data_IF_393387255308
#
_entry.id   IF_393387255308
#
_cell.length_a   1.000
_cell.length_b   1.000
_cell.length_c   1.000
_cell.angle_alpha   90.00
_cell.angle_beta   90.00
_cell.angle_gamma   90.00
#
_symmetry.space_group_name_H-M   'P 1'
#
loop_
_entity.id
_entity.type
_entity.pdbx_description
1 polymer ?
#
# COMPACT_ATOMS: atom_id res chain seq x y z
N UNK A 1 14.60 -33.95 12.71
CA UNK A 1 14.11 -33.04 11.78
C UNK A 1 14.08 -31.69 12.72
N UNK A 2 14.16 -30.63 12.19
CA UNK A 2 13.63 -29.20 13.23
C UNK A 2 12.55 -29.06 11.78
N UNK A 3 11.24 -28.70 12.91
CA UNK A 3 10.06 -27.92 12.68
C UNK A 3 10.37 -26.83 11.92
N UNK A 4 10.38 -26.59 10.63
CA UNK A 4 10.09 -25.05 10.30
C UNK A 4 9.09 -24.87 11.18
N UNK A 5 9.75 -23.55 11.81
CA UNK A 5 8.22 -22.51 11.97
C UNK A 5 7.98 -21.66 11.06
N UNK A 6 6.58 -22.26 10.84
CA UNK A 6 5.48 -21.25 9.73
C UNK A 6 6.18 -20.04 10.31
N UNK A 7 6.46 -19.20 9.47
CA UNK A 7 6.76 -17.47 9.35
C UNK A 7 5.47 -17.42 9.43
N UNK A 8 4.73 -16.79 10.23
CA UNK A 8 3.32 -16.08 10.40
C UNK A 8 3.10 -14.97 9.13
N UNK A 9 2.26 -15.20 8.01
CA UNK A 9 2.12 -14.52 7.10
C UNK A 9 2.21 -12.70 6.68
N UNK A 10 1.69 -12.48 8.09
CA UNK A 10 1.48 -11.17 8.76
C UNK A 10 2.06 -11.06 10.16
N UNK A 11 2.63 -9.68 10.61
CA UNK A 11 2.74 -9.76 12.16
C UNK A 11 1.75 -8.89 12.86
N UNK A 12 0.86 -9.45 13.71
CA UNK A 12 0.02 -8.27 13.89
C UNK A 12 0.07 -7.39 14.20
N UNK A 13 -0.64 -6.15 14.59
CA UNK A 13 -0.40 -4.87 15.08
C UNK A 13 -0.20 -4.87 16.53
N UNK A 14 0.42 -3.75 17.21
CA UNK A 14 0.23 -3.23 18.56
C UNK A 14 -1.78 -2.53 18.64
N UNK A 15 -1.82 -2.85 19.77
CA UNK A 15 -3.37 -2.30 20.20
C UNK A 15 -3.43 -0.44 19.63
N UNK A 16 -2.11 0.00 19.93
CA UNK A 16 -2.02 1.44 19.51
C UNK A 16 -2.39 1.61 17.86
N UNK A 17 -1.49 0.91 17.31
CA UNK A 17 -1.88 0.87 15.52
C UNK A 17 -3.11 0.45 15.10
N UNK A 18 -3.75 -0.60 16.04
CA UNK A 18 -4.78 -1.45 15.47
C UNK A 18 -5.60 -0.36 15.52
N UNK A 19 -5.88 0.67 16.84
CA UNK A 19 -7.16 1.58 17.14
C UNK A 19 -6.53 2.95 15.46
N UNK A 20 -5.51 3.38 15.69
CA UNK A 20 -5.04 4.75 14.66
C UNK A 20 -5.23 4.28 13.33
N UNK A 21 -4.83 2.74 13.35
CA UNK A 21 -5.55 2.44 11.26
C UNK A 21 -7.17 2.47 11.25
N UNK A 22 -7.94 2.84 12.24
CA UNK A 22 -9.14 3.26 12.36
C UNK A 22 -9.62 4.47 12.07
N UNK A 23 -8.99 5.02 12.70
CA UNK A 23 -9.43 6.93 12.52
C UNK A 23 -9.75 6.99 11.43
N UNK A 24 -10.09 8.39 11.18
CA UNK A 24 -10.75 9.52 10.54
C UNK A 24 -9.42 10.09 10.06
N UNK A 25 -8.17 10.51 10.79
CA UNK A 25 -7.20 11.43 10.87
C UNK A 25 -6.24 10.08 9.89
N UNK A 26 -6.43 8.45 10.14
CA UNK A 26 -5.46 7.86 9.12
C UNK A 26 -6.10 7.95 8.17
N UNK A 27 -7.58 8.11 7.71
CA UNK A 27 -8.43 7.73 6.45
C UNK A 27 -8.18 9.13 5.71
N UNK A 28 -8.16 9.75 6.62
CA UNK A 28 -8.35 11.60 5.50
C UNK A 28 -6.93 12.42 5.75
N UNK A 29 -5.99 11.59 6.30
CA UNK A 29 -4.84 12.80 6.10
C UNK A 29 -3.31 11.31 5.79
N UNK A 30 -4.10 10.37 5.49
CA UNK A 30 -2.96 9.77 4.87
C UNK A 30 -3.23 8.55 3.80
N UNK A 31 -4.13 8.32 3.60
CA UNK A 31 -5.13 7.17 2.46
C UNK A 31 -5.34 7.63 1.36
N UNK A 32 -6.28 8.99 1.91
CA UNK A 32 -6.64 10.07 1.04
C UNK A 32 -5.50 10.83 0.10
N UNK A 33 -4.61 11.32 0.95
CA UNK A 33 -3.47 11.79 0.70
C UNK A 33 -2.45 11.32 -0.37
N UNK A 34 -2.26 9.80 -0.23
CA UNK A 34 -1.42 8.77 -0.96
C UNK A 34 -2.19 8.82 -2.46
N UNK A 35 -3.84 8.50 -2.11
CA UNK A 35 -4.33 8.02 -3.69
C UNK A 35 -4.62 9.89 -4.22
N UNK A 36 -4.73 11.32 -3.64
CA UNK A 36 -4.73 12.02 -4.17
C UNK A 36 -3.68 12.91 -5.37
N UNK A 37 -2.24 12.26 -4.28
CA UNK A 37 -0.62 11.70 -5.13
C UNK A 37 -0.36 11.20 -6.43
N UNK A 38 -0.80 9.47 -5.95
CA UNK A 38 -0.81 8.68 -7.02
C UNK A 38 -2.05 9.04 -8.27
N UNK A 39 -3.19 9.77 -8.16
CA UNK A 39 -3.83 10.00 -8.95
C UNK A 39 -3.49 10.24 -10.27
N UNK A 40 -2.50 11.88 -10.01
CA UNK A 40 -2.16 12.45 -10.92
C UNK A 40 -1.21 12.00 -11.44
N UNK A 41 -0.41 10.43 -11.38
CA UNK A 41 0.48 9.61 -12.17
C UNK A 41 -0.17 8.87 -12.94
N UNK A 42 -2.08 8.52 -12.75
CA UNK A 42 -2.39 7.76 -13.87
C UNK A 42 -2.20 8.05 -15.33
N UNK A 43 -2.22 7.39 -15.92
CA UNK A 43 -2.64 7.58 -17.39
C UNK A 43 -4.20 8.00 -17.89
N UNK A 44 -3.69 8.98 -18.84
CA UNK A 44 -4.49 10.34 -19.31
C UNK A 44 -5.48 9.43 -20.18
N UNK A 45 -5.31 8.58 -21.12
CA UNK A 45 -5.86 7.82 -22.12
C UNK A 45 -6.71 6.96 -21.67
N UNK A 46 -6.73 6.47 -20.39
CA UNK A 46 -7.67 5.47 -19.99
C UNK A 46 -8.44 5.87 -19.22
N UNK A 47 -10.01 5.21 -19.92
CA UNK A 47 -11.30 5.84 -19.39
C UNK A 47 -12.16 5.69 -18.36
N UNK A 48 -11.51 4.13 -17.75
CA UNK A 48 -11.87 3.25 -16.79
C UNK A 48 -11.31 2.05 -15.60
N UNK A 49 -11.31 1.82 -14.43
CA UNK A 49 -11.02 0.55 -14.08
C UNK A 49 -11.98 -0.32 -13.45
N UNK A 50 -12.82 -0.51 -14.67
CA UNK A 50 -13.75 -1.61 -14.04
C UNK A 50 -13.71 -2.70 -12.93
N UNK A 51 -13.00 -3.24 -12.70
CA UNK A 51 -12.44 -4.10 -11.68
C UNK A 51 -10.73 -3.37 -11.04
N UNK A 52 -11.50 -3.01 -9.64
CA UNK A 52 -10.35 -2.69 -8.59
C UNK A 52 -9.87 -3.42 -7.81
N UNK A 53 -8.82 -4.21 -7.38
CA UNK A 53 -8.28 -4.34 -6.30
C UNK A 53 -7.45 -3.79 -4.81
N UNK A 54 -8.03 -3.79 -3.57
CA UNK A 54 -7.17 -3.10 -2.72
C UNK A 54 -6.54 -4.53 -1.74
N UNK A 55 -5.04 -4.59 -2.15
CA UNK A 55 -4.76 -5.55 -1.01
C UNK A 55 -4.10 -4.80 -0.01
N UNK A 56 -4.66 -5.24 1.48
CA UNK A 56 -4.35 -5.24 2.39
C UNK A 56 -5.41 -3.75 2.79
N UNK A 57 -6.47 -4.30 2.10
CA UNK A 57 -7.74 -3.80 2.91
C UNK A 57 -8.27 -3.10 3.93
N UNK A 58 -7.65 -4.07 4.58
CA UNK A 58 -7.84 -3.82 6.73
C UNK A 58 -9.52 -3.73 7.26
N UNK A 59 -9.84 -2.34 7.56
CA UNK A 59 -10.95 -2.10 7.99
C UNK A 59 -11.80 -1.81 6.89
N UNK A 60 -11.52 -1.86 5.43
CA UNK A 60 -12.20 -1.60 4.26
C UNK A 60 -12.92 0.08 3.96
N UNK A 61 -12.33 0.84 4.70
CA UNK A 61 -12.58 2.20 3.98
C UNK A 61 -11.73 2.98 3.50
N UNK A 62 -10.98 2.33 2.76
CA UNK A 62 -9.89 2.74 1.60
C UNK A 62 -11.12 2.36 0.27
N UNK A 63 -11.38 1.20 0.33
CA UNK A 63 -12.34 0.70 -1.06
C UNK A 63 -13.56 1.85 -0.57
N UNK A 64 -14.20 2.52 -0.15
CA UNK A 64 -14.88 3.37 -0.64
C UNK A 64 -14.42 4.91 -1.07
N UNK A 65 -13.00 4.99 -0.64
CA UNK A 65 -12.34 5.85 -1.51
C UNK A 65 -12.06 5.55 -3.03
N UNK A 66 -11.89 4.44 -3.19
CA UNK A 66 -11.30 3.89 -4.37
C UNK A 66 -12.52 3.67 -5.45
N UNK A 67 -14.04 3.00 -4.99
CA UNK A 67 -15.01 3.45 -5.36
C UNK A 67 -15.36 4.90 -5.72
N UNK A 68 -15.12 5.85 -4.70
CA UNK A 68 -15.95 7.40 -5.60
C UNK A 68 -14.94 7.63 -6.58
N UNK A 69 -13.68 7.43 -5.98
CA UNK A 69 -12.41 7.93 -7.66
C UNK A 69 -12.78 7.00 -8.57
N UNK A 70 -12.88 5.94 -9.01
CA UNK A 70 -12.42 5.42 -9.84
C UNK A 70 -13.82 4.61 -10.25
N UNK A 71 -15.42 4.72 -9.94
CA UNK A 71 -16.03 4.15 -9.76
C UNK A 71 -16.45 2.72 -10.82
N UNK A 72 -15.76 1.48 -9.82
CA UNK A 72 -15.64 0.30 -10.97
C UNK A 72 -17.06 -0.29 -10.64
N UNK A 73 -17.37 -0.95 -11.83
CA UNK A 73 -18.62 -2.05 -11.54
C UNK A 73 -18.00 -2.86 -10.30
N UNK A 74 -16.70 -3.43 -9.99
CA UNK A 74 -16.39 -4.38 -8.79
C UNK A 74 -15.15 -4.13 -7.89
N UNK A 75 -15.17 -4.27 -6.98
CA UNK A 75 -14.13 -3.78 -5.76
C UNK A 75 -13.93 -4.78 -5.19
N UNK A 76 -12.65 -5.18 -5.12
CA UNK A 76 -12.31 -6.42 -4.25
C UNK A 76 -11.37 -6.08 -2.83
N UNK A 77 -11.63 -6.26 -1.76
CA UNK A 77 -10.69 -6.03 -0.63
C UNK A 77 -9.95 -7.12 -0.36
N UNK A 78 -8.81 -7.62 -0.53
CA UNK A 78 -8.14 -9.04 -0.06
C UNK A 78 -7.86 -8.25 1.22
N UNK A 79 -7.35 -9.28 2.35
CA UNK A 79 -6.74 -9.13 3.40
C UNK A 79 -6.23 -10.42 4.51
N UNK A 80 -5.25 -10.53 4.93
CA UNK A 80 -4.31 -11.63 5.33
C UNK A 80 -5.26 -11.73 7.00
N UNK A 81 -6.08 -10.87 7.44
CA UNK A 81 -6.43 -10.68 8.66
C UNK A 81 -8.15 -11.41 8.36
N UNK A 82 -8.65 -12.83 9.13
CA UNK A 82 -10.11 -13.07 9.29
C UNK A 82 -11.02 -12.65 9.89
N UNK A 83 -10.27 -11.19 10.79
CA UNK A 83 -11.33 -10.45 10.96
C UNK A 83 -11.83 -9.40 9.89
N UNK A 84 -11.46 -9.33 9.35
CA UNK A 84 -11.58 -8.01 8.23
C UNK A 84 -13.02 -8.15 7.52
N UNK A 85 -13.42 -9.08 7.33
CA UNK A 85 -15.08 -9.38 6.68
C UNK A 85 -15.60 -8.30 8.18
N UNK A 86 -15.62 -8.82 8.88
CA UNK A 86 -16.64 -8.38 9.62
C UNK A 86 -16.02 -6.50 10.21
N UNK A 87 -15.20 -6.00 9.91
CA UNK A 87 -14.82 -4.63 9.86
C UNK A 87 -15.34 -3.93 8.53
N UNK A 88 -14.76 -4.89 7.69
CA UNK A 88 -15.14 -3.95 6.22
C UNK A 88 -16.27 -4.32 5.55
N UNK A 89 -16.66 -5.25 5.35
CA UNK A 89 -18.53 -5.25 5.28
C UNK A 89 -19.44 -4.22 5.88
N UNK A 90 -19.80 -3.60 7.16
CA UNK A 90 -20.43 -2.82 7.35
C UNK A 90 -20.21 -1.42 6.70
N UNK A 91 -18.77 -0.81 6.01
CA UNK A 91 -18.21 0.20 5.60
C UNK A 91 -18.38 -0.12 4.17
N UNK A 92 -18.36 -1.32 3.81
CA UNK A 92 -19.00 -0.93 1.84
C UNK A 92 -20.26 -1.67 1.83
N UNK A 93 -21.19 -1.89 2.56
CA UNK A 93 -22.49 -1.78 2.25
C UNK A 93 -23.26 -1.39 1.40
N UNK A 94 -22.67 0.15 1.39
CA UNK A 94 -23.41 0.92 0.75
C UNK A 94 -22.75 1.69 -0.63
N UNK A 95 -21.78 0.80 -0.87
CA UNK A 95 -20.97 1.47 -2.29
C UNK A 95 -21.78 1.23 -3.29
N UNK A 96 -21.39 1.91 -4.40
CA UNK A 96 -22.63 1.44 -5.72
C UNK A 96 -21.68 0.50 -6.90
N UNK A 97 -21.14 -0.42 -6.30
CA UNK A 97 -20.90 -1.37 -7.05
C UNK A 97 -20.56 -2.94 -6.53
N UNK A 98 -20.17 -3.66 -6.92
CA UNK A 98 -20.25 -5.30 -6.48
C UNK A 98 -18.69 -5.27 -5.75
N UNK A 99 -19.43 -5.79 -4.11
CA UNK A 99 -18.02 -5.79 -3.39
C UNK A 99 -17.51 -7.08 -3.31
N UNK A 100 -16.10 -7.73 -3.12
CA UNK A 100 -16.13 -9.21 -2.82
C UNK A 100 -14.68 -8.52 -1.69
N UNK A 101 -14.61 -9.50 -0.39
CA UNK A 101 -14.10 -9.36 0.15
C UNK A 101 -13.29 -10.62 0.57
N UNK A 102 -11.91 -11.07 0.64
CA UNK A 102 -11.24 -11.81 0.64
C UNK A 102 -10.35 -12.11 1.46
N UNK A 103 -10.66 -13.25 2.65
CA UNK A 103 -9.12 -13.63 3.66
C UNK A 103 -8.46 -14.14 2.79
N UNK A 104 -7.16 -13.40 2.66
CA UNK A 104 -6.16 -13.99 1.70
C UNK A 104 -4.78 -13.80 1.65
N UNK A 105 -3.78 -14.21 1.54
CA UNK A 105 -2.78 -13.69 1.52
C UNK A 105 -2.14 -12.53 0.17
N UNK A 106 -2.06 -11.80 0.27
CA UNK A 106 -1.64 -10.66 -0.64
C UNK A 106 -0.48 -11.36 -2.21
N UNK A 107 -0.15 -12.62 -1.34
CA UNK A 107 0.71 -13.20 -2.63
C UNK A 107 0.36 -14.35 -3.02
N UNK A 108 -0.98 -14.58 -2.59
CA UNK A 108 -1.90 -15.72 -3.45
C UNK A 108 -3.55 -14.74 -3.06
N UNK A 109 -4.02 -14.06 -4.24
CA UNK A 109 -5.35 -13.62 -3.97
C UNK A 109 -6.40 -14.25 -4.18
N UNK A 110 -5.86 -15.48 -4.68
CA UNK A 110 -7.34 -16.48 -5.14
C UNK A 110 -7.79 -15.36 -6.33
N UNK A 111 -7.78 -14.42 -6.73
CA UNK A 111 -7.63 -13.78 -8.57
C UNK A 111 -7.44 -14.51 -9.48
N UNK A 112 -8.38 -14.60 -10.31
CA UNK A 112 -8.04 -15.37 -12.23
C UNK A 112 -6.84 -14.34 -12.87
N UNK A 113 -5.78 -15.04 -13.45
CA UNK A 113 -4.89 -14.13 -14.21
C UNK A 113 -5.73 -13.00 -15.22
N UNK A 114 -5.27 -11.74 -15.24
CA UNK A 114 -5.47 -11.29 -16.25
C UNK A 114 -7.20 -10.50 -15.73
N UNK A 115 -7.47 -10.40 -14.18
CA UNK A 115 -9.38 -9.99 -14.25
C UNK A 115 -8.92 -9.04 -13.54
N UNK A 116 -7.80 -7.91 -13.41
CA UNK A 116 -7.78 -6.82 -12.69
C UNK A 116 -7.47 -5.56 -13.49
N UNK A 117 -8.35 -4.48 -13.26
CA UNK A 117 -7.67 -3.51 -13.82
C UNK A 117 -6.68 -2.15 -13.39
N UNK A 118 -7.10 -2.36 -11.97
CA UNK A 118 -6.13 -1.69 -11.00
C UNK A 118 -5.55 -2.55 -9.60
N UNK A 119 -4.82 -2.01 -9.08
CA UNK A 119 -4.54 -2.74 -7.91
C UNK A 119 -4.07 -1.86 -7.01
N UNK A 120 -4.40 -1.30 -5.91
CA UNK A 120 -4.03 -0.74 -4.98
C UNK A 120 -3.65 -1.39 -3.75
N UNK A 121 -2.22 -0.71 -3.62
CA UNK A 121 -1.22 -1.31 -2.49
C UNK A 121 -0.82 -0.61 -1.64
N UNK A 122 -1.15 0.04 -0.29
CA UNK A 122 -1.02 1.16 0.53
C UNK A 122 -0.76 0.66 1.58
N UNK A 123 0.97 0.73 2.16
CA UNK A 123 1.20 0.38 3.68
C UNK A 123 1.20 -0.98 4.01
N UNK A 124 1.51 -1.87 3.09
CA UNK A 124 1.22 -3.43 3.20
C UNK A 124 2.53 -3.70 2.90
N UNK A 125 3.10 -3.78 1.66
CA UNK A 125 4.25 -4.56 1.28
C UNK A 125 4.90 -4.68 2.78
N UNK A 126 5.28 -3.56 3.58
CA UNK A 126 6.17 -3.53 4.64
C UNK A 126 6.08 -4.27 5.64
N UNK A 127 4.67 -4.79 5.83
CA UNK A 127 4.22 -5.56 6.38
C UNK A 127 4.91 -7.48 5.81
N UNK A 128 4.88 -7.60 4.52
CA UNK A 128 5.00 -8.98 3.97
C UNK A 128 6.24 -9.65 4.12
N UNK A 129 6.80 -10.70 4.38
CA UNK A 129 7.98 -11.53 3.82
C UNK A 129 8.11 -11.76 2.98
N UNK A 130 7.38 -12.03 2.32
CA UNK A 130 6.95 -12.55 0.59
C UNK A 130 7.01 -11.24 -0.34
N UNK A 131 7.51 -9.95 -0.20
CA UNK A 131 7.10 -8.87 -1.09
C UNK A 131 7.21 -9.54 -2.29
N UNK A 132 8.00 -9.87 -3.02
CA UNK A 132 8.34 -10.31 -4.44
C UNK A 132 7.37 -11.30 -5.22
N UNK A 133 6.70 -11.76 -3.70
CA UNK A 133 5.74 -13.24 -3.89
C UNK A 133 4.19 -12.15 -4.51
N UNK A 134 4.25 -11.12 -3.34
CA UNK A 134 3.20 -10.54 -3.87
C UNK A 134 3.32 -9.28 -5.32
N UNK A 135 4.13 -9.03 -5.22
CA UNK A 135 4.59 -8.15 -6.75
C UNK A 135 3.97 -8.90 -7.56
N UNK A 136 4.65 -10.21 -7.86
CA UNK A 136 4.47 -11.14 -9.11
C UNK A 136 2.93 -11.84 -9.17
N UNK A 137 2.55 -11.77 -7.96
CA UNK A 137 0.59 -11.70 -7.70
C UNK A 137 -0.24 -10.87 -8.26
N UNK A 138 0.35 -9.30 -7.90
CA UNK A 138 0.04 -8.54 -8.80
C UNK A 138 0.16 -8.04 -10.21
N UNK A 139 1.20 -8.41 -10.60
CA UNK A 139 1.29 -8.53 -12.20
C UNK A 139 0.62 -9.88 -12.86
N UNK A 140 0.71 -10.82 -12.23
CA UNK A 140 -0.13 -12.17 -12.85
C UNK A 140 -1.52 -11.54 -12.84
N UNK A 141 -2.62 -11.18 -12.13
CA UNK A 141 -4.42 -10.74 -11.70
C UNK A 141 -4.15 -9.29 -12.62
N UNK A 142 -3.19 -8.73 -12.90
CA UNK A 142 -3.31 -7.26 -13.53
C UNK A 142 -3.65 -7.89 -15.13
N UNK A 143 -4.79 -7.09 -15.93
CA UNK A 143 -4.30 -7.18 -17.22
C UNK A 143 -3.44 -6.62 -17.87
N UNK A 144 -3.34 -6.81 -19.41
CA UNK A 144 -2.00 -5.93 -19.92
C UNK A 144 -2.54 -4.34 -19.70
N UNK A 145 -1.81 -3.69 -19.56
CA UNK A 145 -1.97 -2.31 -19.61
C UNK A 145 -2.66 -1.91 -18.03
N UNK A 146 -2.81 -2.64 -17.01
CA UNK A 146 -3.24 -2.50 -15.65
C UNK A 146 -2.64 -1.98 -15.13
N UNK A 147 -3.07 -1.12 -13.99
CA UNK A 147 -1.82 -0.39 -12.60
C UNK A 147 -1.42 -0.94 -11.93
N UNK A 148 -0.77 -0.77 -11.43
CA UNK A 148 -0.51 -0.78 -9.86
C UNK A 148 -0.34 0.48 -9.31
N UNK A 149 -0.44 0.79 -8.01
CA UNK A 149 -0.92 2.05 -7.50
C UNK A 149 -0.20 1.68 -6.04
N UNK A 150 1.06 2.27 -6.25
CA UNK A 150 2.10 1.89 -4.74
C UNK A 150 2.15 3.08 -3.65
N UNK A 151 1.99 2.89 -2.00
CA UNK A 151 2.14 3.83 -1.92
C UNK A 151 3.08 3.22 -0.61
N UNK A 152 4.01 3.18 0.36
CA UNK A 152 4.68 2.19 0.62
C UNK A 152 5.84 3.50 1.99
N UNK A 153 5.74 3.11 3.41
CA UNK A 153 6.95 3.71 4.25
C UNK A 153 8.30 3.29 3.79
N UNK A 154 8.73 3.77 3.85
CA UNK A 154 10.72 2.80 3.34
C UNK A 154 11.04 2.34 5.10
N UNK A 155 12.32 2.15 4.74
CA UNK A 155 12.93 1.20 5.54
C UNK A 155 13.45 2.52 6.63
N UNK A 156 13.50 3.73 6.16
CA UNK A 156 13.73 4.98 7.46
C UNK A 156 12.74 5.73 8.54
N UNK A 157 11.46 5.57 7.67
CA UNK A 157 10.71 5.66 8.09
C UNK A 157 10.42 4.35 9.28
N UNK A 158 10.33 3.75 9.00
CA UNK A 158 10.06 2.33 9.90
C UNK A 158 11.08 2.22 11.10
N UNK A 159 12.39 2.14 10.59
CA UNK A 159 13.09 2.06 11.75
C UNK A 159 13.15 3.41 12.54
N UNK A 160 12.32 4.49 12.52
CA UNK A 160 12.40 5.40 13.33
C UNK A 160 11.94 5.05 14.80
N UNK A 161 12.31 5.81 15.55
CA UNK A 161 11.94 5.60 17.16
C UNK A 161 10.80 5.79 17.52
N UNK A 162 9.77 6.71 16.85
CA UNK A 162 8.47 6.95 17.25
C UNK A 162 7.40 5.60 16.65
N UNK A 163 7.86 5.13 15.22
CA UNK A 163 7.46 4.01 14.26
C UNK A 163 7.59 2.58 15.31
N UNK A 164 9.00 2.61 15.73
CA UNK A 164 8.99 1.13 16.49
C UNK A 164 8.37 1.17 17.86
N UNK A 165 8.24 2.30 18.54
CA UNK A 165 7.42 2.65 19.74
C UNK A 165 6.05 2.09 19.00
N UNK A 166 5.47 2.82 18.73
CA UNK A 166 3.89 2.87 18.46
C UNK A 166 3.33 1.37 17.63
N UNK A 167 4.30 0.98 16.59
CA UNK A 167 3.58 -0.12 15.91
C UNK A 167 5.21 -1.12 15.48
N UNK A 168 4.32 -2.19 15.24
CA UNK A 168 5.04 -3.89 14.96
C UNK A 168 5.08 -3.68 13.12
N UNK A 169 6.29 -4.04 12.91
CA UNK A 169 6.57 -4.67 11.79
C UNK A 169 7.80 -5.38 11.31
N UNK A 170 8.18 -6.11 10.22
CA UNK A 170 9.06 -7.20 10.54
C UNK A 170 10.04 -6.85 9.71
N UNK A 171 11.02 -6.55 10.97
CA UNK A 171 12.21 -5.21 10.44
C UNK A 171 13.35 -5.47 9.40
N UNK A 172 13.53 -7.00 9.12
CA UNK A 172 13.92 -8.00 8.22
C UNK A 172 14.08 -7.49 6.67
N UNK A 173 12.66 -7.40 6.87
CA UNK A 173 12.27 -6.99 5.05
C UNK A 173 12.51 -5.64 4.75
N UNK A 174 12.57 -4.44 5.29
CA UNK A 174 11.83 -3.32 5.24
C UNK A 174 12.96 -2.92 3.86
N UNK A 175 12.60 -2.06 2.92
CA UNK A 175 13.29 -1.31 2.04
C UNK A 175 13.47 0.26 1.76
N UNK A 176 14.56 0.51 0.99
CA UNK A 176 14.49 1.94 0.71
C UNK A 176 13.63 1.82 -0.76
N UNK A 177 13.37 3.02 -0.78
CA UNK A 177 12.15 3.57 -1.96
C UNK A 177 12.90 3.47 -3.28
N UNK A 178 14.61 2.87 -3.23
CA UNK A 178 14.79 2.38 -4.59
C UNK A 178 14.87 1.28 -4.91
N UNK A 179 14.99 0.19 -3.88
CA UNK A 179 14.99 -1.82 -3.56
C UNK A 179 13.28 -1.21 -3.63
N UNK A 180 12.28 -0.56 -3.36
CA UNK A 180 10.87 -0.86 -3.79
C UNK A 180 10.96 -0.87 -4.79
N UNK A 181 11.29 0.10 -5.70
CA UNK A 181 11.13 0.33 -6.92
C UNK A 181 12.00 -0.32 -8.12
N UNK A 182 12.76 -1.05 -8.05
CA UNK A 182 13.71 -2.07 -8.14
C UNK A 182 12.93 -3.25 -8.20
N UNK A 183 12.51 -3.17 -7.36
CA UNK A 183 11.59 -5.11 -7.10
C UNK A 183 10.54 -5.04 -7.75
N UNK A 184 9.61 -3.72 -8.32
CA UNK A 184 8.61 -3.61 -8.90
C UNK A 184 9.16 -4.09 -10.27
N UNK A 185 9.90 -3.15 -11.03
CA UNK A 185 10.68 -3.36 -11.91
C UNK A 185 11.03 -4.99 -12.51
N UNK A 186 11.91 -5.10 -11.02
CA UNK A 186 11.92 -6.79 -11.58
C UNK A 186 10.88 -8.24 -11.35
N UNK A 187 9.29 -7.72 -10.77
CA UNK A 187 7.75 -8.06 -10.97
C UNK A 187 7.42 -7.87 -12.51
N UNK A 188 8.32 -7.28 -13.32
CA UNK A 188 8.10 -7.03 -15.04
C UNK A 188 6.89 -5.33 -14.95
N UNK A 189 6.51 -5.23 -14.20
CA UNK A 189 6.58 -3.87 -14.31
C UNK A 189 7.03 -2.19 -14.66
N UNK A 190 6.75 -1.72 -15.90
CA UNK A 190 7.03 -0.30 -15.88
C UNK A 190 6.54 0.62 -14.97
N UNK A 191 7.88 1.62 -14.76
CA UNK A 191 7.28 3.04 -13.66
C UNK A 191 7.74 4.36 -14.90
N UNK A 192 7.14 5.00 -15.03
CA UNK A 192 7.31 6.22 -16.05
C UNK A 192 8.02 6.66 -15.06
N UNK A 193 9.30 7.23 -15.25
CA UNK A 193 9.97 8.74 -14.04
C UNK A 193 9.13 9.55 -13.99
N UNK A 194 8.54 9.77 -14.37
CA UNK A 194 7.06 11.00 -13.73
C UNK A 194 6.06 10.53 -13.16
N UNK A 195 6.39 9.33 -12.86
CA UNK A 195 5.02 8.30 -12.17
C UNK A 195 5.58 8.16 -10.95
N UNK A 196 6.73 8.67 -9.75
CA UNK A 196 7.13 8.53 -8.41
C UNK A 196 7.15 9.54 -8.17
N UNK A 197 6.48 10.34 -6.45
CA UNK A 197 6.76 10.84 -5.88
C UNK A 197 7.40 10.27 -4.47
N UNK A 198 8.18 11.19 -3.96
CA UNK A 198 9.13 10.91 -2.93
C UNK A 198 8.86 11.51 -1.78
N UNK A 199 7.34 11.31 -0.74
CA UNK A 199 7.27 12.73 0.01
C UNK A 199 8.07 12.17 1.44
N UNK A 200 8.26 13.72 1.81
CA UNK A 200 9.22 13.33 3.10
C UNK A 200 8.45 13.88 4.55
N UNK A 201 8.18 12.64 5.44
CA UNK A 201 7.54 12.91 6.71
C UNK A 201 8.62 13.61 7.81
N UNK A 202 8.90 14.86 7.57
CA UNK A 202 9.77 15.87 8.78
C UNK A 202 9.81 15.12 9.98
N UNK A 203 8.55 14.26 10.60
CA UNK A 203 8.56 14.25 12.14
C UNK A 203 8.88 13.15 12.08
N UNK A 204 9.09 11.94 11.27
CA UNK A 204 9.75 11.18 11.56
C UNK A 204 11.27 11.27 11.86
N UNK A 205 11.87 12.32 12.04
CA UNK A 205 13.26 12.68 12.17
C UNK A 205 13.44 12.82 13.73
N UNK A 206 14.71 12.45 14.44
CA UNK A 206 15.03 12.91 15.44
C UNK A 206 14.96 14.01 16.13
N UNK A 207 14.90 15.24 15.01
CA UNK A 207 14.91 16.52 15.58
C UNK A 207 13.30 17.16 15.53
N UNK A 208 12.47 16.06 15.24
CA UNK A 208 10.64 16.96 14.56
C UNK A 208 11.27 18.09 13.59
N UNK A 209 11.64 17.97 12.76
CA UNK A 209 12.19 18.90 11.87
C UNK A 209 12.19 20.87 12.41
N UNK A 210 12.93 20.75 13.66
CA UNK A 210 13.08 21.66 14.32
C UNK A 210 14.30 22.43 13.69
N UNK A 211 15.05 21.52 12.80
CA UNK A 211 16.12 22.53 11.86
C UNK A 211 15.52 23.34 10.61
N UNK A 212 14.32 22.28 9.97
CA UNK A 212 13.97 23.42 8.85
C UNK A 212 13.00 24.53 9.81
N UNK A 213 12.51 24.30 10.51
CA UNK A 213 11.87 25.40 10.99
C UNK A 213 12.29 26.89 11.82
N UNK A 214 13.35 26.73 12.25
CA UNK A 214 15.07 27.28 12.25
C UNK A 214 15.71 27.83 10.92
N UNK A 215 15.08 27.54 9.50
CA UNK A 215 15.59 28.11 8.39
C UNK A 215 16.75 26.89 8.05
N UNK A 216 17.14 26.44 8.37
CA UNK A 216 17.98 25.48 7.71
C UNK A 216 17.83 24.32 6.70
N UNK A 217 18.44 24.03 6.15
CA UNK A 217 18.10 23.69 4.38
C UNK A 217 17.73 22.44 4.71
N UNK A 218 17.09 21.34 4.29
CA UNK A 218 17.12 19.86 4.00
C UNK A 218 18.22 19.41 3.70
N UNK A 219 19.13 18.31 4.47
CA UNK A 219 20.30 17.48 3.67
C UNK A 219 19.92 17.37 2.05
N UNK A 220 20.78 17.36 1.38
CA UNK A 220 20.64 17.13 -0.26
C UNK A 220 21.11 15.58 -0.50
N UNK A 221 21.35 15.22 0.52
CA UNK A 221 21.13 13.66 0.25
C UNK A 221 20.85 12.99 2.12
N UNK A 222 19.44 12.35 1.34
CA UNK A 222 18.69 11.38 2.38
C UNK A 222 18.03 10.49 1.81
N UNK A 223 17.82 9.55 3.07
CA UNK A 223 16.90 8.17 2.25
C UNK A 223 15.54 8.83 3.01
N UNK A 224 14.87 8.67 1.89
CA UNK A 224 13.19 8.78 1.58
C UNK A 224 12.63 8.21 2.83
N UNK A 225 11.56 8.60 3.11
CA UNK A 225 10.62 7.77 4.22
C UNK A 225 9.23 7.21 3.75
N UNK A 226 9.06 8.00 2.46
CA UNK A 226 7.81 7.49 1.64
C UNK A 226 8.13 7.29 0.56
N UNK A 227 7.71 6.31 -0.41
CA UNK A 227 7.88 6.27 -2.06
C UNK A 227 6.03 5.82 -2.51
N UNK A 228 5.49 6.55 -3.05
CA UNK A 228 4.64 6.79 -4.11
C UNK A 228 4.54 6.29 -5.71
N UNK A 229 4.34 5.31 -5.95
CA UNK A 229 4.48 4.90 -7.47
C UNK A 229 3.11 4.52 -8.59
N UNK A 230 3.04 4.98 -9.26
CA UNK A 230 2.21 4.46 -10.30
C UNK A 230 2.79 3.48 -11.32
N UNK A 231 2.95 2.12 -11.29
CA UNK A 231 3.40 1.13 -12.41
C UNK A 231 2.63 0.81 -13.53
N UNK A 232 2.88 0.08 -14.47
CA UNK A 232 1.81 -0.52 -15.37
C UNK A 232 2.53 -1.52 -16.06
N UNK A 233 1.83 -2.75 -15.93
CA UNK A 233 1.65 -3.87 -16.89
C UNK A 233 1.71 -3.59 -18.13
N UNK A 234 2.51 -3.94 -19.19
CA UNK A 234 3.04 -4.07 -20.51
C UNK A 234 1.78 -4.66 -20.92
#
# INVERSE_FOLDING_TARGET
>A
MQEKRAVPAYVEETAFGTWFLGTDTWYDHVVAVALDDLQRFLPQDRASYPVVLDAGCGRGRSLKFLAERFRPERIVGVDADPRMPGWAGPETAALGCAVDLRVADASDTGMPDASVDLVFCHQTLHHLVAQEAALAEFHRILRPGGVLLMAESTRKYIRSWMIRLLFRHPMEVQRTAEEYLAMIREAGFVIPETSVSLPYLWWSRWDLGTFEWLGFPLPKRREETLVNAVAQKP
#
